data_IF_817952178306
#
_entry.id   IF_817952178306
#
_cell.length_a   1.000
_cell.length_b   1.000
_cell.length_c   1.000
_cell.angle_alpha   90.00
_cell.angle_beta   90.00
_cell.angle_gamma   90.00
#
_symmetry.space_group_name_H-M   'P 1'
#
loop_
_entity.id
_entity.type
_entity.pdbx_description
1 polymer ?
#
# COMPACT_ATOMS: atom_id res chain seq x y z
N UNK A 1 -19.13 15.01 -3.03
CA UNK A 1 -19.08 13.85 -2.13
C UNK A 1 -17.60 13.26 -2.49
N UNK A 2 -16.69 13.05 -1.36
CA UNK A 2 -14.98 12.54 -1.28
C UNK A 2 -15.65 11.15 -2.04
N UNK A 3 -14.27 10.94 -2.91
CA UNK A 3 -14.39 10.09 -4.05
C UNK A 3 -12.56 9.11 -3.58
N UNK A 4 -12.62 7.24 -3.44
CA UNK A 4 -11.71 7.16 -2.84
C UNK A 4 -11.11 5.48 -4.00
N UNK A 5 -10.01 5.21 -4.83
CA UNK A 5 -10.08 4.48 -5.61
C UNK A 5 -9.05 3.71 -4.33
N UNK A 6 -9.02 2.64 -3.92
CA UNK A 6 -7.86 1.56 -2.85
C UNK A 6 -7.87 0.64 -4.09
N UNK A 7 -6.49 -0.01 -3.95
CA UNK A 7 -6.43 -1.03 -4.79
C UNK A 7 -5.91 -2.17 -3.51
N UNK A 8 -6.30 -3.63 -3.87
CA UNK A 8 -5.93 -4.83 -2.73
C UNK A 8 -6.99 -4.85 -1.84
N UNK A 9 -8.34 -4.73 -2.15
CA UNK A 9 -8.99 -4.47 -1.04
C UNK A 9 -9.83 -5.83 -0.43
N UNK A 10 -9.64 -6.99 -1.05
CA UNK A 10 -9.64 -8.51 -0.78
C UNK A 10 -9.85 -8.60 0.92
N UNK A 11 -8.48 -8.05 1.68
CA UNK A 11 -8.46 -8.58 2.72
C UNK A 11 -7.23 -7.70 3.56
N UNK A 12 -7.07 -7.89 4.98
CA UNK A 12 -6.20 -6.67 5.71
C UNK A 12 -6.09 -5.61 5.81
N UNK A 13 -5.21 -4.17 5.33
CA UNK A 13 -5.12 -3.08 5.34
C UNK A 13 -6.52 -2.82 4.81
N UNK A 14 -6.18 -2.98 2.96
CA UNK A 14 -7.05 -2.38 1.68
C UNK A 14 -8.82 -2.72 2.28
N UNK A 15 -8.93 -3.99 2.70
CA UNK A 15 -10.40 -3.88 3.10
C UNK A 15 -10.67 -3.21 4.72
N UNK A 16 -10.03 -3.09 5.11
CA UNK A 16 -10.22 -2.19 6.43
C UNK A 16 -10.28 -0.53 5.79
N UNK A 17 -9.61 0.20 4.87
CA UNK A 17 -9.07 0.83 4.48
C UNK A 17 -11.05 1.53 3.91
N UNK A 18 -11.56 0.16 2.63
CA UNK A 18 -12.87 0.17 2.45
C UNK A 18 -13.79 -0.01 3.67
N UNK A 19 -13.62 -0.43 4.99
CA UNK A 19 -14.49 -0.49 6.46
C UNK A 19 -14.51 0.65 6.46
N UNK A 20 -13.51 1.24 6.84
CA UNK A 20 -13.37 2.47 7.35
C UNK A 20 -13.77 4.30 6.47
N UNK A 21 -13.86 3.83 5.71
CA UNK A 21 -13.86 4.83 4.01
C UNK A 21 -15.28 4.91 3.96
N UNK A 22 -16.20 3.49 3.66
CA UNK A 22 -17.44 3.42 3.70
C UNK A 22 -18.25 3.85 4.65
N UNK A 23 -18.04 4.02 6.10
CA UNK A 23 -18.97 4.47 6.99
C UNK A 23 -19.47 5.64 6.87
N UNK A 24 -19.13 6.92 6.51
CA UNK A 24 -19.80 7.55 5.81
C UNK A 24 -20.10 7.33 4.57
N UNK A 25 -21.71 7.45 4.22
CA UNK A 25 -22.26 7.08 3.21
C UNK A 25 -22.16 8.19 2.21
N UNK A 26 -21.71 9.64 2.55
CA UNK A 26 -21.66 10.16 1.54
C UNK A 26 -20.18 10.13 0.72
N UNK A 27 -19.27 9.25 1.00
CA UNK A 27 -18.22 8.74 0.50
C UNK A 27 -18.46 7.92 -0.77
N UNK A 28 -18.05 7.89 -1.93
CA UNK A 28 -17.59 6.74 -2.95
C UNK A 28 -16.78 6.00 -2.61
N UNK A 29 -16.61 4.97 -2.21
CA UNK A 29 -15.12 3.97 -2.11
C UNK A 29 -15.06 2.79 -3.36
N UNK A 30 -14.35 3.00 -4.25
CA UNK A 30 -13.79 2.03 -4.94
C UNK A 30 -12.62 0.84 -4.74
N UNK A 31 -13.37 -0.63 -4.80
CA UNK A 31 -11.76 -1.18 -4.59
C UNK A 31 -11.70 -2.17 -6.09
N UNK A 32 -10.40 -1.60 -6.10
CA UNK A 32 -9.76 -3.06 -7.05
C UNK A 32 -9.37 -4.57 -6.66
N UNK A 33 -9.71 -5.36 -7.21
CA UNK A 33 -9.55 -6.80 -6.48
C UNK A 33 -9.40 -7.78 -7.29
N UNK A 34 -8.53 -8.91 -7.11
CA UNK A 34 -8.26 -9.86 -8.25
C UNK A 34 -9.49 -11.11 -7.99
N UNK A 35 -10.67 -11.02 -6.94
CA UNK A 35 -11.52 -12.05 -7.13
C UNK A 35 -12.60 -10.91 -6.86
N UNK A 36 -13.42 -10.70 -7.76
CA UNK A 36 -14.46 -9.58 -7.37
C UNK A 36 -16.01 -10.33 -6.23
N UNK A 37 -16.12 -11.41 -7.19
CA UNK A 37 -17.21 -12.00 -6.44
C UNK A 37 -16.91 -12.47 -4.80
N UNK A 38 -15.82 -13.19 -4.37
CA UNK A 38 -15.72 -13.26 -2.86
C UNK A 38 -15.41 -12.27 -2.22
N UNK A 39 -14.99 -10.99 -2.68
CA UNK A 39 -14.60 -9.73 -1.89
C UNK A 39 -16.20 -8.87 -1.99
N UNK A 40 -17.16 -8.74 -2.88
CA UNK A 40 -17.94 -8.98 -2.59
C UNK A 40 -19.30 -9.27 -1.53
N UNK A 41 -19.47 -11.11 -1.48
CA UNK A 41 -20.09 -11.66 -0.87
C UNK A 41 -19.11 -11.72 0.60
N UNK A 42 -18.33 -10.94 0.92
CA UNK A 42 -17.41 -10.18 2.13
C UNK A 42 -18.53 -9.23 2.09
N UNK A 43 -18.27 -8.42 1.61
CA UNK A 43 -18.48 -6.74 1.55
C UNK A 43 -20.18 -7.04 2.53
N UNK A 44 -21.03 -7.70 1.80
CA UNK A 44 -21.96 -7.96 2.09
C UNK A 44 -22.39 -8.45 3.46
N UNK A 45 -21.38 -9.95 3.93
CA UNK A 45 -21.10 -10.19 5.14
C UNK A 45 -20.80 -9.34 5.92
N UNK A 46 -19.76 -8.59 6.09
CA UNK A 46 -19.09 -8.39 7.32
C UNK A 46 -19.50 -6.58 6.78
N UNK A 47 -20.29 -5.79 5.82
CA UNK A 47 -20.94 -4.14 5.80
C UNK A 47 -21.83 -4.58 5.35
N UNK A 48 -23.11 -5.09 5.89
CA UNK A 48 -24.25 -5.18 5.89
C UNK A 48 -24.65 -3.56 5.52
N UNK A 49 -25.46 -3.29 4.52
CA UNK A 49 -26.26 -1.81 3.94
C UNK A 49 -25.57 -0.83 3.50
N UNK A 50 -24.00 -0.72 3.60
CA UNK A 50 -23.53 0.01 2.90
C UNK A 50 -23.56 -0.26 1.36
N UNK A 51 -24.22 1.12 0.61
CA UNK A 51 -24.35 0.99 -0.65
C UNK A 51 -23.67 1.77 -1.62
N UNK A 52 -22.34 2.83 -1.01
CA UNK A 52 -21.89 3.48 -1.30
C UNK A 52 -20.11 2.60 -1.71
N UNK A 53 -19.75 1.37 -1.90
CA UNK A 53 -18.86 0.85 -2.17
C UNK A 53 -19.18 0.24 -3.49
N UNK A 54 -18.05 0.26 -4.39
CA UNK A 54 -18.19 -0.29 -5.94
C UNK A 54 -16.80 -1.53 -5.83
N UNK A 55 -16.42 -2.13 -6.42
CA UNK A 55 -15.66 -3.20 -6.78
C UNK A 55 -15.18 -3.60 -7.96
N UNK A 56 -14.61 -3.18 -8.22
CA UNK A 56 -13.80 -3.67 -9.98
C UNK A 56 -12.67 -4.84 -9.63
N UNK A 57 -13.15 -5.88 -10.86
CA UNK A 57 -11.79 -7.07 -10.86
C UNK A 57 -10.59 -6.46 -11.63
N UNK A 58 -9.49 -6.75 -11.41
CA UNK A 58 -8.13 -7.15 -12.44
C UNK A 58 -6.85 -7.00 -11.06
N UNK A 59 -5.83 -7.15 -11.96
CA UNK A 59 -4.49 -7.41 -11.27
C UNK A 59 -3.83 -5.86 -11.89
N UNK A 60 -3.13 -5.45 -10.78
CA UNK A 60 -2.20 -4.43 -10.82
C UNK A 60 -0.97 -4.46 -11.52
N UNK A 61 -0.75 -5.58 -12.07
CA UNK A 61 0.61 -5.59 -12.94
C UNK A 61 0.27 -5.83 -14.44
N UNK A 62 -1.14 -5.66 -14.48
CA UNK A 62 -2.01 -5.38 -16.09
C UNK A 62 -1.95 -4.31 -16.36
N UNK A 63 -1.53 -3.52 -17.63
CA UNK A 63 -1.84 -2.59 -18.18
C UNK A 63 -3.29 -2.50 -18.48
N UNK A 64 -4.04 -3.09 -19.13
CA UNK A 64 -5.18 -3.29 -19.42
C UNK A 64 -6.31 -3.25 -18.59
N UNK A 65 -5.78 -3.78 -17.56
CA UNK A 65 -7.15 -4.15 -16.02
C UNK A 65 -6.88 -2.77 -15.69
N UNK A 66 -5.61 -2.15 -15.34
CA UNK A 66 -5.47 -0.63 -14.59
C UNK A 66 -6.46 0.49 -15.26
N UNK A 67 -6.19 0.31 -16.82
CA UNK A 67 -6.56 0.97 -17.48
C UNK A 67 -8.30 0.93 -17.59
N UNK A 68 -8.88 -0.49 -17.34
CA UNK A 68 -10.42 -0.38 -17.18
C UNK A 68 -10.73 -0.04 -15.79
N UNK A 69 -9.87 -0.17 -14.79
CA UNK A 69 -10.32 0.14 -13.53
C UNK A 69 -10.67 1.74 -13.51
N UNK A 70 -9.87 2.86 -14.24
CA UNK A 70 -10.32 3.84 -14.29
C UNK A 70 -11.06 4.42 -15.12
N UNK A 71 -11.44 3.61 -16.41
CA UNK A 71 -12.61 3.85 -17.10
C UNK A 71 -13.57 3.68 -16.29
N UNK A 72 -13.60 2.73 -15.53
CA UNK A 72 -15.14 2.53 -14.62
C UNK A 72 -15.27 3.35 -13.45
N UNK A 73 -13.96 3.45 -12.76
CA UNK A 73 -13.95 4.93 -12.03
C UNK A 73 -14.61 6.06 -12.28
N UNK A 74 -14.38 6.05 -14.22
CA UNK A 74 -14.67 7.36 -14.42
C UNK A 74 -16.57 7.94 -14.38
N UNK A 75 -16.72 6.33 -14.98
CA UNK A 75 -17.88 6.38 -14.63
C UNK A 75 -18.93 6.55 -13.68
N UNK A 76 -18.74 5.66 -12.36
CA UNK A 76 -18.83 5.99 -11.14
C UNK A 76 -19.21 7.40 -10.50
N UNK A 77 -17.69 7.90 -10.39
CA UNK A 77 -17.48 9.18 -10.19
C UNK A 77 -17.97 10.34 -11.11
N UNK A 78 -18.40 10.11 -12.41
CA UNK A 78 -18.79 11.63 -13.11
C UNK A 78 -17.75 12.13 -13.53
N UNK A 79 -16.65 11.61 -13.58
CA UNK A 79 -15.29 11.65 -14.07
C UNK A 79 -14.35 12.52 -13.34
N UNK A 80 -14.24 12.80 -12.16
CA UNK A 80 -13.22 13.10 -11.13
C UNK A 80 -12.98 12.17 -9.99
N UNK A 81 -11.88 12.34 -9.68
CA UNK A 81 -11.70 11.01 -8.34
C UNK A 81 -10.76 12.05 -7.56
N UNK A 82 -10.80 12.04 -6.24
CA UNK A 82 -10.63 12.76 -5.10
C UNK A 82 -9.19 12.04 -4.39
N UNK A 83 -9.38 10.55 -4.05
CA UNK A 83 -8.30 10.34 -3.39
C UNK A 83 -7.90 8.83 -4.48
N UNK A 84 -6.77 8.57 -4.13
CA UNK A 84 -5.96 7.38 -5.03
C UNK A 84 -5.18 6.58 -3.52
N UNK A 85 -5.80 5.52 -2.63
CA UNK A 85 -4.90 5.23 -1.90
C UNK A 85 -4.17 3.80 -2.59
N UNK A 86 -2.95 3.19 -3.45
CA UNK A 86 -2.27 1.91 -3.75
C UNK A 86 -2.10 1.40 -2.96
N UNK A 87 -2.52 0.47 -2.41
CA UNK A 87 -2.51 -0.08 -1.14
C UNK A 87 -1.91 -1.90 -2.12
N UNK A 88 -2.25 -2.27 -3.13
CA UNK A 88 -2.06 -3.36 -3.31
C UNK A 88 -0.34 -3.46 -3.53
N UNK A 89 -0.16 -5.00 -2.78
CA UNK A 89 1.25 -5.12 -3.06
C UNK A 89 1.32 -6.42 -2.83
N UNK A 90 2.35 -7.32 -3.13
CA UNK A 90 3.25 -8.61 -2.94
C UNK A 90 4.38 -8.67 -1.99
N UNK A 91 4.17 -9.88 -1.00
CA UNK A 91 5.72 -9.60 -0.28
C UNK A 91 5.90 -11.49 -0.58
N UNK A 92 6.36 -12.04 -1.52
CA UNK A 92 6.76 -13.36 -1.46
C UNK A 92 7.15 -14.27 -0.28
N UNK A 93 6.23 -15.12 0.18
CA UNK A 93 6.71 -16.10 1.57
C UNK A 93 8.08 -16.29 1.51
N UNK A 94 8.35 -16.91 -0.12
CA UNK A 94 9.76 -17.67 -0.16
C UNK A 94 10.85 -16.64 0.66
N UNK A 95 10.68 -15.12 -0.02
CA UNK A 95 11.84 -14.39 0.05
C UNK A 95 11.96 -13.34 1.60
N UNK A 96 10.44 -12.78 2.28
CA UNK A 96 9.81 -12.27 3.22
C UNK A 96 11.19 -12.66 4.00
N UNK A 97 11.71 -13.78 4.62
CA UNK A 97 12.32 -13.90 6.13
C UNK A 97 13.61 -14.48 5.90
N UNK A 98 14.16 -13.78 4.23
CA UNK A 98 15.66 -14.98 3.63
C UNK A 98 16.36 -13.60 3.34
N UNK A 99 17.40 -13.42 3.86
CA UNK A 99 18.74 -12.63 2.97
C UNK A 99 19.17 -12.97 2.13
N UNK A 100 19.68 -12.23 1.52
CA UNK A 100 20.42 -12.07 -0.20
C UNK A 100 21.31 -13.17 -0.19
N UNK A 101 22.24 -13.70 1.07
CA UNK A 101 23.03 -15.20 1.35
C UNK A 101 22.71 -16.06 0.86
N UNK A 102 21.06 -16.12 2.22
CA UNK A 102 20.38 -17.49 1.41
C UNK A 102 19.50 -17.29 -0.20
N UNK A 103 18.89 -16.29 -0.70
CA UNK A 103 17.82 -16.18 -1.79
C UNK A 103 19.14 -16.50 -2.51
N UNK A 104 19.97 -16.17 -3.51
CA UNK A 104 21.53 -15.80 -4.23
C UNK A 104 21.86 -17.90 -4.29
N UNK A 105 21.67 -18.29 -3.54
CA UNK A 105 21.58 -19.86 -3.75
C UNK A 105 20.77 -19.77 -4.70
N UNK A 106 19.68 -20.16 -5.21
CA UNK A 106 18.51 -19.70 -6.10
C UNK A 106 18.45 -18.69 -7.27
N UNK A 107 19.68 -18.46 -7.44
CA UNK A 107 19.48 -17.30 -8.48
C UNK A 107 18.44 -17.00 -9.68
N UNK A 108 17.69 -18.02 -10.18
CA UNK A 108 16.48 -17.76 -11.19
C UNK A 108 15.54 -17.84 -10.53
N UNK A 109 14.97 -17.60 -9.25
CA UNK A 109 14.38 -17.90 -8.13
C UNK A 109 14.09 -16.54 -7.85
N UNK A 110 15.38 -15.89 -7.41
CA UNK A 110 15.66 -14.85 -6.81
C UNK A 110 15.12 -13.92 -7.93
N UNK A 111 15.62 -14.06 -9.03
CA UNK A 111 15.20 -12.92 -10.97
C UNK A 111 13.53 -12.69 -10.54
N UNK A 112 13.01 -13.73 -10.60
CA UNK A 112 11.61 -14.13 -10.47
C UNK A 112 10.78 -13.03 -9.58
N UNK A 113 11.21 -13.59 -8.41
CA UNK A 113 10.99 -12.91 -6.62
C UNK A 113 10.80 -11.32 -7.30
N UNK A 114 11.62 -10.76 -7.58
CA UNK A 114 12.69 -9.00 -7.44
C UNK A 114 11.84 -8.97 -8.96
N UNK A 115 11.55 -9.49 -10.00
CA UNK A 115 10.83 -8.67 -11.02
C UNK A 115 9.26 -8.87 -10.62
N UNK A 116 8.64 -9.88 -10.22
CA UNK A 116 7.09 -10.10 -9.57
C UNK A 116 7.03 -8.68 -8.19
N UNK A 117 8.03 -8.40 -7.46
CA UNK A 117 8.29 -7.72 -6.82
C UNK A 117 7.88 -6.36 -6.93
N UNK A 118 8.69 -6.55 -8.04
CA UNK A 118 9.03 -4.63 -8.76
C UNK A 118 7.79 -4.21 -9.73
N UNK A 119 7.27 -5.08 -10.56
CA UNK A 119 5.84 -5.29 -11.26
C UNK A 119 4.99 -4.85 -10.49
N UNK A 120 4.75 -5.72 -9.28
CA UNK A 120 3.52 -5.55 -9.01
C UNK A 120 3.66 -4.04 -8.00
N UNK A 121 4.17 -4.07 -6.69
CA UNK A 121 4.77 -2.77 -5.81
C UNK A 121 5.11 -1.32 -6.53
N UNK A 122 5.26 -1.62 -8.14
CA UNK A 122 6.23 -0.40 -8.42
C UNK A 122 5.26 -0.01 -9.85
N UNK A 123 5.87 -1.15 -10.64
CA UNK A 123 5.41 -0.79 -12.38
C UNK A 123 3.69 -0.27 -12.43
N UNK A 124 3.08 -1.22 -11.43
CA UNK A 124 1.91 -1.36 -11.43
C UNK A 124 1.43 -0.01 -11.06
N UNK A 125 1.58 0.39 -9.91
CA UNK A 125 1.46 1.54 -9.53
C UNK A 125 1.96 3.00 -10.45
N UNK A 126 3.14 3.34 -11.23
CA UNK A 126 3.09 3.79 -11.83
C UNK A 126 1.80 3.78 -12.93
N UNK A 127 1.65 2.42 -13.75
CA UNK A 127 0.60 2.98 -14.55
C UNK A 127 -0.63 3.39 -14.01
N UNK A 128 -0.98 3.07 -12.93
CA UNK A 128 -2.48 3.26 -12.04
C UNK A 128 -2.09 5.19 -11.94
N UNK A 129 -1.12 5.45 -11.26
CA UNK A 129 -1.28 6.96 -11.42
C UNK A 129 -1.13 8.35 -12.40
N UNK A 130 -0.06 6.93 -13.65
CA UNK A 130 -0.32 8.19 -14.82
C UNK A 130 -1.79 8.06 -15.48
N UNK A 131 -2.65 6.79 -15.59
CA UNK A 131 -4.05 6.63 -15.82
C UNK A 131 -4.85 7.82 -15.56
N UNK A 132 -5.26 7.46 -14.02
CA UNK A 132 -6.06 8.35 -12.88
C UNK A 132 -5.89 9.84 -12.83
N UNK A 133 -4.29 10.29 -13.53
CA UNK A 133 -4.34 11.68 -13.41
C UNK A 133 -5.35 12.46 -13.94
N UNK A 134 -5.89 12.22 -14.92
CA UNK A 134 -7.15 13.40 -15.71
C UNK A 134 -8.12 13.27 -14.96
N UNK A 135 -8.74 12.30 -13.70
CA UNK A 135 -9.59 12.44 -12.77
C UNK A 135 -9.05 12.96 -11.69
N UNK A 136 -7.71 13.07 -11.01
CA UNK A 136 -7.71 13.38 -9.97
C UNK A 136 -7.26 15.21 -10.38
N UNK A 137 -6.81 15.66 -11.33
CA UNK A 137 -6.89 16.50 -11.84
C UNK A 137 -8.03 17.59 -11.55
N UNK A 138 -9.37 16.75 -12.28
CA UNK A 138 -10.60 17.34 -11.88
C UNK A 138 -10.93 17.05 -10.44
N UNK A 139 -10.59 16.54 -9.34
CA UNK A 139 -11.10 16.00 -7.82
C UNK A 139 -10.90 17.24 -7.17
N UNK A 140 -11.10 17.86 -6.28
CA UNK A 140 -10.81 18.50 -4.61
C UNK A 140 -9.72 18.19 -4.34
N UNK A 141 -9.70 16.93 -3.92
CA UNK A 141 -8.49 16.65 -2.68
C UNK A 141 -7.10 16.44 -3.10
N UNK A 142 -7.39 15.89 -4.57
CA UNK A 142 -6.08 15.32 -5.11
C UNK A 142 -5.11 14.63 -5.06
N UNK A 143 -5.45 13.79 -4.00
CA UNK A 143 -4.45 13.09 -3.33
C UNK A 143 -4.04 11.90 -3.42
N UNK A 144 -2.73 11.27 -3.75
CA UNK A 144 -2.42 10.02 -4.41
C UNK A 144 -1.18 9.42 -3.22
N UNK A 145 -1.62 8.30 -2.63
CA UNK A 145 -1.31 8.08 -1.86
C UNK A 145 -0.96 6.40 -1.86
N UNK A 146 0.75 6.21 -1.64
CA UNK A 146 1.16 4.78 -1.82
C UNK A 146 1.39 3.88 -0.32
N UNK A 147 0.90 2.81 -0.23
CA UNK A 147 1.28 2.25 1.15
C UNK A 147 2.59 1.73 0.69
N UNK A 148 3.15 2.18 1.09
CA UNK A 148 5.28 1.80 1.32
C UNK A 148 5.31 0.88 2.89
N UNK A 149 6.40 0.67 3.45
CA UNK A 149 6.85 0.03 4.47
C UNK A 149 8.36 0.66 4.84
N UNK A 150 8.24 0.65 5.85
CA UNK A 150 9.84 1.10 6.79
C UNK A 150 11.20 0.34 6.50
N UNK A 151 10.53 -0.85 5.53
CA UNK A 151 11.46 -1.53 5.34
C UNK A 151 12.19 -0.69 3.91
N UNK A 152 11.47 -0.13 3.72
CA UNK A 152 12.24 0.72 2.26
C UNK A 152 12.97 1.78 2.55
N UNK A 153 13.68 2.20 3.91
CA UNK A 153 14.34 3.28 4.60
C UNK A 153 15.60 2.74 4.83
N UNK A 154 16.79 3.37 4.04
CA UNK A 154 17.79 2.69 3.81
C UNK A 154 18.86 2.88 5.34
N UNK A 155 18.44 3.90 6.02
CA UNK A 155 19.19 4.13 7.29
C UNK A 155 18.66 3.15 8.35
N UNK A 156 16.84 3.03 8.41
CA UNK A 156 16.81 2.08 9.06
C UNK A 156 17.54 0.60 9.06
N UNK A 157 17.08 0.22 7.91
CA UNK A 157 17.80 -1.04 7.48
C UNK A 157 19.59 -1.41 8.07
N UNK A 158 19.74 -0.09 7.55
CA UNK A 158 21.94 -0.10 7.79
C UNK A 158 21.95 0.17 9.46
N UNK A 159 21.12 0.96 10.16
CA UNK A 159 21.60 0.93 11.16
C UNK A 159 21.01 -0.15 12.17
N UNK A 160 20.32 -0.75 11.91
CA UNK A 160 19.23 -2.19 12.69
C UNK A 160 19.47 -3.16 12.01
N UNK A 161 20.55 -3.64 11.15
CA UNK A 161 20.78 -4.84 10.36
C UNK A 161 19.58 -5.49 9.88
N UNK A 162 18.63 -4.84 9.48
CA UNK A 162 17.35 -5.34 8.79
C UNK A 162 17.69 -6.36 7.49
N UNK A 163 17.90 -7.66 7.24
CA UNK A 163 18.47 -8.17 6.16
C UNK A 163 17.06 -9.06 5.23
N UNK A 164 16.17 -9.26 6.12
CA UNK A 164 15.22 -9.51 5.04
C UNK A 164 14.74 -9.12 4.14
N UNK A 165 13.69 -9.76 3.28
CA UNK A 165 12.73 -9.57 2.13
C UNK A 165 13.33 -8.26 1.38
N UNK A 166 14.70 -8.80 0.57
CA UNK A 166 15.00 -7.82 0.37
C UNK A 166 14.23 -7.16 -1.37
N UNK A 167 14.06 -8.33 -1.68
CA UNK A 167 13.21 -7.82 -3.21
C UNK A 167 11.84 -6.90 -2.39
N UNK A 168 11.67 -7.07 -1.67
CA UNK A 168 10.10 -6.59 -1.14
C UNK A 168 10.75 -5.04 -1.10
N UNK A 169 11.78 -4.97 -0.29
CA UNK A 169 12.53 -3.48 0.66
C UNK A 169 12.80 -2.43 -0.73
N UNK A 170 13.69 -3.25 -1.53
CA UNK A 170 13.70 -2.55 -3.04
C UNK A 170 12.98 -2.17 -3.81
N UNK A 171 11.40 -2.85 -4.08
CA UNK A 171 10.73 -2.59 -4.83
C UNK A 171 10.09 -1.81 -4.27
N UNK A 172 9.81 -1.36 -2.70
CA UNK A 172 9.14 -0.70 -2.05
C UNK A 172 10.05 1.41 -2.17
N UNK A 173 11.21 0.62 -1.43
CA UNK A 173 11.91 1.67 -2.04
C UNK A 173 11.64 2.47 -3.61
N UNK A 174 11.80 1.64 -4.49
CA UNK A 174 11.67 2.33 -6.20
C UNK A 174 10.25 3.17 -6.14
N UNK A 175 9.33 2.52 -5.23
CA UNK A 175 8.00 3.14 -5.13
C UNK A 175 8.16 4.56 -4.48
N UNK A 176 9.10 4.60 -3.47
CA UNK A 176 9.03 5.66 -2.84
C UNK A 176 9.65 6.77 -3.78
N UNK A 177 10.53 6.37 -4.68
CA UNK A 177 11.13 7.39 -5.57
C UNK A 177 10.29 8.28 -6.81
N UNK A 178 9.52 6.86 -7.23
CA UNK A 178 8.71 7.14 -8.15
C UNK A 178 7.45 8.28 -7.87
N UNK A 179 7.10 8.11 -6.44
CA UNK A 179 5.86 9.15 -5.86
C UNK A 179 7.20 10.72 -5.64
N UNK A 180 7.76 10.51 -5.35
CA UNK A 180 8.96 11.94 -5.49
C UNK A 180 9.69 12.25 -6.43
N UNK A 181 9.38 11.74 -7.71
CA UNK A 181 9.59 11.77 -9.06
C UNK A 181 7.50 12.68 -9.54
N UNK A 182 6.74 11.98 -9.21
CA UNK A 182 5.43 11.98 -9.54
C UNK A 182 5.34 13.73 -8.64
N UNK A 183 5.66 13.89 -7.53
CA UNK A 183 5.04 15.22 -6.85
C UNK A 183 5.99 16.32 -7.29
N UNK A 184 7.41 15.98 -7.54
CA UNK A 184 8.24 17.20 -8.34
C UNK A 184 7.50 17.35 -9.68
N UNK A 185 6.87 16.63 -10.66
CA UNK A 185 6.10 17.08 -11.85
C UNK A 185 4.63 17.90 -11.56
N UNK A 186 3.91 17.05 -10.52
CA UNK A 186 2.30 17.67 -10.38
C UNK A 186 2.01 18.41 -9.25
N UNK A 187 2.50 19.05 -8.65
CA UNK A 187 2.27 19.42 -7.12
C UNK A 187 2.52 20.91 -7.48
N UNK A 188 2.95 21.31 -8.83
CA UNK A 188 2.20 22.72 -9.48
C UNK A 188 0.64 22.66 -9.81
N UNK A 189 0.38 21.67 -10.10
CA UNK A 189 -0.72 21.65 -10.25
C UNK A 189 -1.79 21.25 -9.06
N UNK A 190 -1.28 21.22 -7.80
CA UNK A 190 -2.07 20.55 -6.71
C UNK A 190 -2.30 19.53 -6.36
N UNK A 191 -1.68 18.39 -6.97
CA UNK A 191 -1.57 17.48 -6.92
C UNK A 191 -0.96 16.70 -5.68
N UNK A 192 -1.08 16.63 -4.98
CA UNK A 192 -0.38 16.25 -3.37
C UNK A 192 -0.11 14.22 -3.75
N UNK A 193 1.05 13.59 -3.86
CA UNK A 193 2.11 12.34 -3.96
C UNK A 193 2.52 12.55 -2.30
N UNK A 194 2.50 11.00 -2.00
CA UNK A 194 3.28 10.81 -0.84
C UNK A 194 3.20 9.35 -0.44
N UNK A 195 3.98 9.03 0.16
CA UNK A 195 4.47 7.33 0.59
C UNK A 195 3.75 7.13 1.93
N UNK A 196 3.03 6.25 2.39
CA UNK A 196 3.43 5.77 3.85
C UNK A 196 3.62 4.44 4.22
N UNK A 197 4.63 4.60 5.61
CA UNK A 197 4.67 2.99 5.97
C UNK A 197 3.36 2.69 7.11
N UNK A 198 2.58 1.17 6.87
CA UNK A 198 1.52 0.98 7.70
C UNK A 198 1.75 1.03 9.42
N UNK A 199 3.28 1.00 9.14
CA UNK A 199 3.42 -0.13 10.61
C UNK A 199 3.65 -1.32 9.97
N UNK A 200 4.18 -2.10 10.84
CA UNK A 200 4.18 -3.56 11.46
C UNK A 200 2.92 -4.28 11.54
N UNK A 201 1.87 -4.91 9.95
CA UNK A 201 0.65 -4.90 10.67
C UNK A 201 0.41 -6.86 10.29
N UNK A 202 -0.52 -7.09 11.43
CA UNK A 202 -1.21 -8.25 11.63
C UNK A 202 -2.29 -8.87 10.46
N UNK A 203 -1.38 -8.55 9.17
CA UNK A 203 -2.04 -9.05 8.04
C UNK A 203 -1.68 -10.89 7.22
N UNK A 204 -1.09 -11.34 7.81
CA UNK A 204 -0.47 -12.93 7.16
C UNK A 204 -1.18 -13.64 8.47
N UNK A 205 -1.37 -15.05 7.69
CA UNK A 205 -1.81 -16.10 8.53
C UNK A 205 -0.71 -16.86 8.73
N UNK A 206 -0.20 -16.93 9.79
CA UNK A 206 1.27 -17.60 10.52
C UNK A 206 1.19 -19.18 11.08
N UNK A 207 -0.55 -19.72 10.71
CA UNK A 207 -0.79 -21.19 10.88
C UNK A 207 0.17 -21.82 10.27
N UNK A 208 0.27 -21.87 9.55
CA UNK A 208 0.93 -22.91 8.76
C UNK A 208 3.09 -22.65 8.33
N UNK A 209 2.86 -21.79 9.10
CA UNK A 209 4.54 -20.92 8.96
C UNK A 209 5.53 -23.07 9.40
N UNK A 210 6.70 -22.66 8.46
CA UNK A 210 7.92 -23.29 8.98
C UNK A 210 8.49 -22.89 9.84
N UNK A 211 9.04 -23.96 10.33
CA UNK A 211 10.32 -23.30 11.76
C UNK A 211 11.45 -22.25 11.32
N UNK A 212 12.09 -22.84 9.70
CA UNK A 212 12.61 -21.49 9.12
C UNK A 212 12.16 -20.19 9.14
N UNK A 213 10.96 -20.20 8.68
CA UNK A 213 9.99 -18.57 8.81
C UNK A 213 9.42 -18.12 10.34
N UNK A 214 9.68 -18.88 10.81
CA UNK A 214 9.36 -19.00 12.70
C UNK A 214 10.45 -17.66 13.34
N UNK A 215 11.69 -18.64 12.54
CA UNK A 215 13.42 -18.27 13.42
C UNK A 215 13.40 -16.74 12.87
N UNK A 216 13.20 -16.45 11.39
CA UNK A 216 13.44 -15.57 10.51
C UNK A 216 12.52 -14.56 11.04
N UNK A 217 11.43 -14.67 11.64
CA UNK A 217 10.72 -13.96 12.17
C UNK A 217 11.34 -13.06 13.32
N UNK A 218 11.41 -13.61 14.17
CA UNK A 218 11.82 -13.61 15.45
C UNK A 218 12.96 -12.86 15.56
N UNK A 219 13.95 -13.37 14.59
CA UNK A 219 15.10 -12.43 14.41
C UNK A 219 14.74 -10.77 13.76
N UNK A 220 13.65 -11.14 13.18
CA UNK A 220 13.14 -9.69 12.48
C UNK A 220 12.43 -8.71 13.64
N UNK A 221 12.13 -9.64 14.48
CA UNK A 221 10.99 -8.85 15.77
C UNK A 221 12.03 -8.63 16.77
N UNK A 222 13.37 -9.05 17.14
CA UNK A 222 14.54 -8.87 17.63
C UNK A 222 15.24 -7.53 17.29
N UNK A 223 15.44 -7.95 15.71
CA UNK A 223 15.72 -6.26 15.10
C UNK A 223 15.33 -5.01 15.63
N UNK A 224 13.60 -5.17 15.37
CA UNK A 224 12.34 -3.87 15.57
C UNK A 224 12.76 -3.71 16.92
N UNK A 225 13.07 -4.22 18.48
CA UNK A 225 13.30 -4.19 19.54
C UNK A 225 14.65 -3.21 19.95
N UNK A 226 15.27 -3.71 19.02
CA UNK A 226 16.53 -2.94 18.84
C UNK A 226 16.40 -1.32 18.42
N UNK A 227 15.86 -0.96 17.75
CA UNK A 227 15.47 -0.41 16.49
C UNK A 227 14.12 0.46 17.70
N UNK A 228 12.93 0.22 18.08
CA UNK A 228 11.75 0.67 18.87
C UNK A 228 11.59 -0.06 20.17
N UNK A 229 12.32 -0.23 22.03
CA UNK A 229 12.05 -1.06 22.64
C UNK A 229 10.49 -0.95 22.82
N UNK A 230 9.76 -0.05 22.46
CA UNK A 230 8.14 -0.32 22.97
C UNK A 230 7.42 -1.23 21.96
N UNK A 231 8.44 -1.63 21.25
CA UNK A 231 7.58 -2.68 20.39
C UNK A 231 7.15 -3.81 20.96
N UNK A 232 6.02 -3.77 20.54
CA UNK A 232 5.44 -5.20 21.08
C UNK A 232 5.03 -6.33 20.36
N UNK A 233 4.87 -5.84 18.87
CA UNK A 233 4.57 -6.67 18.01
C UNK A 233 3.45 -5.90 16.93
N UNK A 234 2.94 -6.98 15.98
CA UNK A 234 2.14 -6.30 14.61
C UNK A 234 0.78 -5.19 15.18
N UNK A 235 0.59 -4.14 14.97
CA UNK A 235 -0.98 -3.71 15.39
C UNK A 235 -1.73 -4.31 14.18
N UNK A 236 -2.98 -4.13 14.97
CA UNK A 236 -4.17 -4.34 14.26
C UNK A 236 -4.53 -4.05 12.92
N UNK A 237 -5.16 -4.43 11.67
CA UNK A 237 -5.13 -3.66 10.40
C UNK A 237 -6.06 -2.20 11.14
N UNK A 238 -6.90 -2.25 11.99
CA UNK A 238 -7.82 -1.36 12.47
C UNK A 238 -7.05 -0.16 12.38
N UNK A 239 -6.20 -0.43 13.79
CA UNK A 239 -5.32 0.31 14.38
C UNK A 239 -4.62 1.45 13.14
N UNK A 240 -3.90 0.51 12.02
CA UNK A 240 -2.96 0.62 11.41
C UNK A 240 -3.95 1.90 10.24
N UNK A 241 -5.27 0.90 9.52
CA UNK A 241 -5.79 2.06 8.38
C UNK A 241 -6.59 3.54 9.55
N UNK A 242 -6.93 3.38 10.64
CA UNK A 242 -7.25 4.25 11.23
C UNK A 242 -5.69 5.68 11.41
N UNK A 243 -4.58 5.17 11.82
CA UNK A 243 -3.37 6.28 11.83
C UNK A 243 -3.18 6.48 10.61
N UNK A 244 -3.27 5.78 9.33
CA UNK A 244 -2.76 6.35 7.96
C UNK A 244 -3.74 7.39 7.58
N UNK A 245 -5.20 7.08 7.61
CA UNK A 245 -5.73 7.83 7.35
C UNK A 245 -6.06 8.81 8.20
N UNK A 246 -5.44 9.23 9.68
CA UNK A 246 -5.43 10.48 9.90
C UNK A 246 -4.00 11.23 9.16
N UNK A 247 -3.42 10.35 8.67
CA UNK A 247 -2.08 11.25 8.55
C UNK A 247 -2.17 11.81 6.85
N UNK A 248 -3.26 10.97 6.16
CA UNK A 248 -3.75 11.33 4.94
C UNK A 248 -4.62 12.33 5.07
N UNK A 249 -5.66 12.75 6.03
CA UNK A 249 -6.56 13.72 6.36
C UNK A 249 -5.51 15.37 6.53
N UNK A 250 -4.67 15.15 7.41
CA UNK A 250 -3.66 16.28 7.73
C UNK A 250 -2.38 16.50 6.95
N UNK A 251 -2.58 15.49 5.60
CA UNK A 251 -1.62 16.16 4.58
C UNK A 251 -1.96 17.16 3.49
N UNK A 252 -1.10 17.83 3.20
CA UNK A 252 -1.22 18.80 2.56
C UNK A 252 0.09 19.61 1.68
N UNK A 253 -0.18 19.82 1.05
CA UNK A 253 0.94 20.40 0.05
C UNK A 253 1.92 21.76 0.78
N UNK A 254 1.02 22.98 1.13
CA UNK A 254 1.22 23.60 1.92
C UNK A 254 1.97 23.57 3.25
N UNK A 255 1.35 22.06 4.05
CA UNK A 255 2.10 21.61 5.17
C UNK A 255 3.24 20.53 4.59
N UNK A 256 3.91 20.82 3.30
CA UNK A 256 5.03 20.47 2.98
C UNK A 256 5.17 18.59 2.81
N UNK A 257 3.74 18.22 2.71
CA UNK A 257 3.57 17.16 2.98
C UNK A 257 3.68 15.84 1.33
N UNK A 258 4.12 17.12 -0.03
CA UNK A 258 4.43 16.64 -1.10
C UNK A 258 5.71 15.49 -1.39
N UNK A 259 5.50 14.42 -2.04
CA UNK A 259 7.21 14.25 -2.19
C UNK A 259 7.32 13.13 -1.18
N UNK A 260 6.70 13.15 0.64
CA UNK A 260 7.10 12.73 1.39
C UNK A 260 6.98 11.08 1.44
N UNK A 261 8.06 10.82 2.05
CA UNK A 261 7.86 9.09 3.01
C UNK A 261 7.73 9.33 4.52
N UNK A 262 6.79 8.83 5.02
CA UNK A 262 6.75 8.82 6.38
C UNK A 262 5.56 7.31 7.08
N UNK A 263 5.89 7.44 8.40
CA UNK A 263 4.97 6.55 8.89
C UNK A 263 3.37 6.37 8.79
N UNK A 264 2.51 5.94 9.84
CA UNK A 264 1.93 6.22 9.83
C UNK A 264 1.10 7.07 11.35
N UNK A 265 2.55 7.62 12.03
CA UNK A 265 2.37 8.32 13.03
C UNK A 265 2.58 9.98 11.89
N UNK A 266 3.01 9.80 10.62
CA UNK A 266 3.61 10.91 10.06
C UNK A 266 4.43 11.13 10.58
N UNK A 267 5.63 10.77 10.89
CA UNK A 267 7.22 10.84 11.11
C UNK A 267 7.98 10.07 10.19
N UNK A 268 9.37 10.25 11.08
CA UNK A 268 9.80 8.64 10.39
C UNK A 268 10.58 7.92 11.26
N UNK A 269 9.28 7.32 12.52
CA UNK A 269 9.53 6.41 13.28
C UNK A 269 8.55 5.38 12.44
N UNK A 270 9.32 4.38 11.97
CA UNK A 270 8.75 3.37 11.42
C UNK A 270 7.70 1.98 12.82
N UNK A 271 7.49 2.19 13.76
CA UNK A 271 6.89 1.06 14.49
C UNK A 271 6.68 1.99 15.92
#
# INVERSE_FOLDING_TARGET
MPSYLVTGTSRGLGFEFVRQLSADSNNTVIGFVRNKKATEDKIQKELPGRTNIHTIQGEIQKYEDVKNLIEETAKITGGSLDYIIANAAVQSEWSAHNPFGVLGKEPQRLEEDMIESYMINTVGNVHLFNLALPLILKGEAKKIIAISSGMADADLITRFSIIDGPGYSMSKGALNIAIAKFDAEYRKQGVLFMAISPGLVATQDTSNATEEQIEGYRQMVAAFQVYAPHFTGPISPEESATAVLSVINKASIEAGSGGSFVSHFGNKQWL
#
